data_IF_823453971233
#
_entry.id   IF_823453971233
#
_cell.length_a   1.000
_cell.length_b   1.000
_cell.length_c   1.000
_cell.angle_alpha   90.00
_cell.angle_beta   90.00
_cell.angle_gamma   90.00
#
_symmetry.space_group_name_H-M   'P 1'
#
loop_
_entity.id
_entity.type
_entity.pdbx_description
1 polymer ?
#
# COMPACT_ATOMS: atom_id res chain seq x y z
N UNK A 1 -7.39 -6.86 -21.09
CA UNK A 1 -7.96 -6.03 -21.95
C UNK A 1 -7.92 -5.16 -21.97
N UNK A 2 -8.50 -4.38 -23.36
CA UNK A 2 -8.36 -2.71 -23.17
C UNK A 2 -9.05 -2.04 -24.39
N UNK A 3 -10.07 -1.21 -24.09
CA UNK A 3 -11.13 -1.20 -25.08
C UNK A 3 -11.12 0.31 -25.27
N UNK A 4 -11.11 0.78 -26.76
CA UNK A 4 -11.32 1.97 -27.37
C UNK A 4 -12.40 2.56 -27.96
N UNK A 5 -12.01 3.79 -28.05
CA UNK A 5 -13.33 4.67 -28.84
C UNK A 5 -12.66 5.24 -30.02
N UNK A 6 -13.55 5.04 -30.71
CA UNK A 6 -13.60 5.68 -31.96
C UNK A 6 -13.65 7.47 -32.18
N UNK A 7 -14.25 7.70 -31.17
CA UNK A 7 -14.11 9.47 -31.16
C UNK A 7 -12.68 9.49 -30.26
N UNK A 8 -11.76 10.24 -31.02
CA UNK A 8 -10.37 9.99 -30.70
C UNK A 8 -9.47 9.43 -30.80
N UNK A 9 -9.71 8.29 -31.27
CA UNK A 9 -8.99 6.87 -31.40
C UNK A 9 -8.23 6.54 -29.98
N UNK A 10 -8.99 6.82 -28.72
CA UNK A 10 -8.71 6.49 -27.17
C UNK A 10 -8.53 5.57 -26.68
N UNK A 11 -7.75 5.07 -25.89
CA UNK A 11 -7.34 3.80 -24.84
C UNK A 11 -8.80 4.52 -23.76
N UNK A 12 -9.99 3.97 -23.84
CA UNK A 12 -10.98 4.59 -22.63
C UNK A 12 -10.99 3.59 -21.62
N UNK A 13 -10.79 3.00 -21.46
CA UNK A 13 -10.46 1.76 -20.10
C UNK A 13 -9.56 0.32 -20.62
N UNK A 14 -8.95 0.18 -19.47
CA UNK A 14 -7.85 -0.77 -18.85
C UNK A 14 -8.36 -1.99 -17.93
N UNK A 15 -8.29 -3.48 -18.27
CA UNK A 15 -8.74 -4.65 -17.16
C UNK A 15 -8.13 -5.41 -17.11
N UNK A 16 -7.44 -5.47 -15.91
CA UNK A 16 -6.95 -6.79 -15.79
C UNK A 16 -7.45 -8.02 -15.47
N UNK A 17 -7.52 -9.01 -16.73
CA UNK A 17 -8.64 -9.71 -16.43
C UNK A 17 -8.26 -10.97 -15.33
N UNK A 18 -6.53 -11.14 -14.89
CA UNK A 18 -6.25 -11.91 -14.08
C UNK A 18 -6.85 -11.61 -12.49
N UNK A 19 -7.29 -10.27 -12.17
CA UNK A 19 -6.94 -10.08 -11.03
C UNK A 19 -8.64 -8.88 -11.39
N UNK A 20 -9.42 -9.05 -12.18
CA UNK A 20 -10.99 -8.27 -12.19
C UNK A 20 -10.54 -7.12 -12.06
N UNK A 21 -9.47 -6.13 -12.15
CA UNK A 21 -9.34 -4.87 -11.99
C UNK A 21 -9.08 -3.74 -12.70
N UNK A 22 -9.62 -2.48 -12.72
CA UNK A 22 -9.78 -1.69 -13.43
C UNK A 22 -9.09 -0.65 -13.02
N UNK A 23 -8.76 0.45 -14.03
CA UNK A 23 -8.01 1.64 -13.42
C UNK A 23 -8.89 2.69 -13.83
N UNK A 24 -9.37 3.67 -12.77
CA UNK A 24 -10.10 5.27 -12.84
C UNK A 24 -9.66 5.93 -13.96
N UNK A 25 -9.08 5.85 -14.64
CA UNK A 25 -8.14 6.81 -15.71
C UNK A 25 -9.32 6.26 -17.00
N UNK A 26 -8.77 7.44 -18.04
CA UNK A 26 -10.00 7.41 -19.35
C UNK A 26 -9.51 8.32 -19.80
N UNK A 27 -9.79 8.40 -21.33
CA UNK A 27 -9.05 9.58 -22.39
C UNK A 27 -7.17 9.42 -22.48
N UNK A 28 -6.99 7.95 -22.49
CA UNK A 28 -5.45 8.05 -22.54
C UNK A 28 -4.87 7.84 -23.83
N UNK A 29 -3.75 8.73 -24.46
CA UNK A 29 -3.23 8.66 -25.50
C UNK A 29 -4.23 9.46 -26.28
N UNK A 30 -4.70 10.48 -25.99
CA UNK A 30 -5.64 11.34 -26.23
C UNK A 30 -4.55 12.39 -27.46
N UNK A 31 -4.74 13.37 -28.24
CA UNK A 31 -3.82 14.45 -28.98
C UNK A 31 -5.21 15.67 -28.99
N UNK A 32 -4.37 16.31 -28.59
CA UNK A 32 -4.80 17.68 -28.18
C UNK A 32 -5.48 18.63 -29.40
N UNK A 33 -7.16 18.72 -29.45
CA UNK A 33 -7.67 19.33 -30.56
C UNK A 33 -8.23 18.50 -31.37
N UNK A 34 -7.84 16.98 -31.08
CA UNK A 34 -8.23 15.81 -32.13
C UNK A 34 -9.00 15.03 -31.14
N UNK A 35 -9.72 15.16 -29.85
CA UNK A 35 -10.33 13.73 -29.00
C UNK A 35 -11.44 14.08 -29.07
N UNK A 36 -11.70 15.07 -30.05
CA UNK A 36 -13.77 14.87 -30.16
C UNK A 36 -13.68 13.88 -31.29
N UNK A 37 -12.57 13.87 -32.40
CA UNK A 37 -12.77 14.14 -34.05
C UNK A 37 -13.03 12.34 -33.95
N UNK A 38 -14.37 12.08 -35.17
CA UNK A 38 -14.27 10.15 -35.21
C UNK A 38 -13.26 9.84 -35.71
N UNK A 39 -12.22 8.79 -34.94
CA UNK A 39 -11.61 7.83 -36.51
C UNK A 39 -11.90 6.95 -37.17
N UNK A 40 -11.72 6.35 -38.16
CA UNK A 40 -12.11 5.23 -38.57
C UNK A 40 -10.85 4.23 -38.32
N UNK A 41 -11.78 3.09 -37.58
CA UNK A 41 -11.00 1.74 -37.68
C UNK A 41 -10.60 1.06 -38.83
N UNK A 42 -9.19 0.98 -39.28
CA UNK A 42 -8.90 0.66 -40.63
C UNK A 42 -8.38 -0.43 -40.08
N UNK A 43 -7.92 -1.43 -39.30
CA UNK A 43 -6.79 -2.16 -38.94
C UNK A 43 -7.32 -2.87 -37.68
N UNK A 44 -8.47 -4.34 -37.27
CA UNK A 44 -8.59 -4.74 -35.92
C UNK A 44 -8.06 -6.24 -36.57
N UNK A 45 -6.89 -6.44 -35.49
CA UNK A 45 -6.60 -7.98 -35.28
C UNK A 45 -6.78 -7.99 -33.96
N UNK A 46 -6.17 -9.25 -33.11
CA UNK A 46 -6.38 -9.47 -32.10
C UNK A 46 -5.36 -8.98 -31.11
N UNK A 47 -4.11 -8.14 -31.78
CA UNK A 47 -3.10 -7.52 -30.87
C UNK A 47 -2.89 -6.30 -30.99
N UNK A 48 -3.59 -5.92 -32.11
CA UNK A 48 -3.22 -4.95 -32.83
C UNK A 48 -4.55 -4.17 -33.98
N UNK A 49 -4.79 -2.96 -33.49
CA UNK A 49 -5.74 -2.24 -33.93
C UNK A 49 -5.27 -0.49 -34.52
N UNK A 50 -5.33 -0.41 -35.61
CA UNK A 50 -5.15 1.14 -35.83
C UNK A 50 -6.73 1.81 -36.81
N UNK A 51 -6.14 2.71 -35.90
CA UNK A 51 -7.21 4.24 -36.33
C UNK A 51 -6.85 5.14 -37.27
N UNK A 52 -7.53 5.40 -38.12
CA UNK A 52 -6.85 6.45 -39.03
C UNK A 52 -7.91 7.77 -39.25
N UNK A 53 -7.48 9.17 -38.94
CA UNK A 53 -8.28 10.22 -39.50
C UNK A 53 -7.52 11.29 -40.41
N UNK A 54 -7.99 11.87 -41.65
CA UNK A 54 -7.75 12.51 -42.62
C UNK A 54 -8.08 13.95 -42.52
N UNK A 55 -7.65 14.91 -42.52
CA UNK A 55 -8.17 16.23 -42.66
C UNK A 55 -7.13 16.70 -43.70
N UNK A 56 -7.80 18.06 -44.30
CA UNK A 56 -6.87 18.49 -44.84
C UNK A 56 -5.99 18.99 -45.17
N UNK A 57 -5.46 19.10 -43.63
CA UNK A 57 -4.18 19.87 -43.32
C UNK A 57 -2.98 18.59 -42.56
N UNK A 58 -3.62 17.26 -42.24
CA UNK A 58 -2.83 16.51 -41.47
C UNK A 58 -3.93 15.17 -41.65
N UNK A 59 -2.71 13.91 -41.46
CA UNK A 59 -3.46 12.61 -41.80
C UNK A 59 -2.58 12.38 -40.28
N UNK A 60 -3.94 11.44 -39.22
CA UNK A 60 -3.28 11.08 -38.35
C UNK A 60 -3.23 9.51 -37.68
N UNK A 61 -2.46 8.92 -37.63
CA UNK A 61 -2.73 7.21 -37.46
C UNK A 61 -2.51 7.17 -36.03
N UNK A 62 -3.06 6.23 -34.99
CA UNK A 62 -2.86 6.06 -34.07
C UNK A 62 -3.11 4.36 -34.16
N UNK A 63 -1.76 3.88 -33.68
CA UNK A 63 -1.51 2.01 -33.87
C UNK A 63 -1.22 1.74 -32.39
N UNK A 64 -2.13 1.09 -32.39
CA UNK A 64 -2.27 -0.31 -30.51
C UNK A 64 -1.97 -1.43 -31.04
N UNK A 65 -0.75 -1.82 -30.49
CA UNK A 65 -0.01 -3.52 -30.38
C UNK A 65 0.43 -3.49 -28.89
N UNK A 66 -0.65 -5.02 -28.85
CA UNK A 66 -0.82 -5.43 -27.20
C UNK A 66 -0.47 -7.01 -27.15
N UNK A 67 1.06 -6.95 -26.27
CA UNK A 67 1.83 -8.00 -26.79
C UNK A 67 1.00 -9.01 -25.74
N UNK A 68 0.73 -10.23 -26.52
CA UNK A 68 -0.25 -11.66 -25.88
C UNK A 68 0.61 -11.99 -24.43
N UNK A 69 -0.03 -12.21 -23.71
CA UNK A 69 0.02 -12.84 -22.58
C UNK A 69 0.87 -11.82 -21.56
N UNK A 70 1.47 -10.73 -21.66
CA UNK A 70 2.28 -9.54 -21.24
C UNK A 70 1.29 -8.28 -20.85
N UNK A 71 1.53 -7.39 -19.86
CA UNK A 71 1.33 -5.97 -19.12
C UNK A 71 1.52 -5.50 -20.18
N UNK A 72 2.31 -5.19 -20.78
CA UNK A 72 2.96 -3.81 -21.59
C UNK A 72 1.67 -3.63 -23.37
N UNK A 73 1.79 -2.58 -23.74
CA UNK A 73 1.16 -2.15 -25.06
C UNK A 73 1.95 -1.47 -25.66
N UNK A 74 2.26 -1.16 -26.84
CA UNK A 74 3.18 -0.41 -27.90
C UNK A 74 1.96 0.21 -28.59
N UNK A 75 2.31 2.00 -28.37
CA UNK A 75 1.39 2.56 -29.21
C UNK A 75 1.93 3.39 -30.03
N UNK A 76 1.76 3.63 -31.03
CA UNK A 76 2.34 4.70 -31.83
C UNK A 76 1.37 6.00 -32.15
N UNK A 77 1.50 7.08 -32.25
CA UNK A 77 0.74 8.53 -33.14
C UNK A 77 1.83 8.55 -34.55
N UNK A 78 1.27 8.60 -35.28
CA UNK A 78 1.81 8.91 -37.22
C UNK A 78 1.02 10.32 -37.17
N UNK A 79 1.83 11.42 -37.44
CA UNK A 79 1.55 12.61 -38.28
C UNK A 79 1.73 12.95 -39.75
N UNK A 80 1.25 12.62 -40.75
CA UNK A 80 1.64 13.06 -42.12
C UNK A 80 1.13 14.42 -42.38
N UNK A 81 2.03 14.90 -42.94
CA UNK A 81 1.52 16.23 -43.44
C UNK A 81 0.90 16.40 -44.83
N UNK A 82 -0.05 16.55 -45.22
CA UNK A 82 -1.35 15.91 -45.97
C UNK A 82 -1.23 17.57 -47.19
N UNK A 83 -0.24 18.22 -46.78
CA UNK A 83 -0.25 20.00 -47.30
C UNK A 83 1.27 19.80 -48.04
N UNK A 84 0.73 20.43 -49.09
CA UNK A 84 2.53 21.17 -49.92
C UNK A 84 3.20 22.44 -49.18
N UNK A 85 2.61 22.35 -47.90
CA UNK A 85 3.94 23.59 -47.43
C UNK A 85 4.38 22.67 -45.92
N UNK A 86 5.64 23.20 -45.95
CA UNK A 86 6.09 23.01 -43.93
C UNK A 86 5.37 23.50 -43.35
N UNK A 87 5.36 22.70 -42.23
CA UNK A 87 4.06 22.72 -41.20
C UNK A 87 5.29 22.58 -39.84
N UNK A 88 5.21 23.81 -38.73
CA UNK A 88 5.92 24.09 -36.97
C UNK A 88 4.42 23.49 -36.40
N UNK A 89 4.61 22.28 -35.66
CA UNK A 89 3.23 21.95 -34.88
C UNK A 89 3.86 21.80 -33.38
N UNK A 90 2.71 22.57 -32.29
CA UNK A 90 3.27 22.24 -31.05
C UNK A 90 1.87 21.41 -30.70
N UNK A 91 2.60 19.81 -30.31
CA UNK A 91 1.59 18.80 -29.80
C UNK A 91 1.12 18.47 -28.38
N UNK A 92 0.43 18.82 -28.17
CA UNK A 92 -0.30 17.88 -26.42
C UNK A 92 -1.09 16.27 -26.79
N UNK A 93 0.23 15.63 -25.93
CA UNK A 93 -0.68 14.78 -25.86
C UNK A 93 -0.80 14.05 -24.36
N UNK A 94 -2.55 14.04 -24.52
CA UNK A 94 -3.12 13.79 -22.84
C UNK A 94 -2.40 12.21 -22.91
N UNK A 95 -1.82 12.12 -21.61
CA UNK A 95 -1.60 10.61 -21.45
C UNK A 95 -2.51 9.90 -20.87
N UNK A 96 -3.05 10.07 -19.88
CA UNK A 96 -4.43 9.86 -18.99
C UNK A 96 -5.49 11.19 -18.09
N UNK A 97 -6.60 10.83 -18.51
CA UNK A 97 -7.36 11.82 -17.06
C UNK A 97 -8.18 10.44 -16.08
N UNK A 98 -7.96 11.34 -14.40
CA UNK A 98 -8.38 10.19 -13.82
C UNK A 98 -9.72 10.86 -13.38
N UNK A 99 -10.58 9.82 -13.17
CA UNK A 99 -11.92 10.37 -12.51
C UNK A 99 -12.22 10.02 -11.81
N UNK A 100 -11.37 10.45 -10.62
CA UNK A 100 -12.43 11.04 -9.15
C UNK A 100 -13.58 10.06 -8.52
N UNK A 101 -14.43 10.30 -9.49
CA UNK A 101 -15.73 9.99 -8.88
C UNK A 101 -15.74 8.31 -9.25
N UNK A 102 -15.61 7.60 -10.10
CA UNK A 102 -15.13 6.13 -10.12
C UNK A 102 -14.09 5.72 -9.30
N UNK A 103 -12.83 6.36 -8.76
CA UNK A 103 -12.41 6.19 -7.14
C UNK A 103 -12.94 6.17 -6.26
N UNK A 104 -14.46 7.40 -6.28
CA UNK A 104 -14.83 7.31 -4.89
C UNK A 104 -16.27 5.97 -5.17
N UNK A 105 -16.45 5.74 -6.18
CA UNK A 105 -17.32 4.52 -6.17
C UNK A 105 -17.08 3.03 -5.74
N UNK A 106 -15.60 2.75 -6.43
CA UNK A 106 -14.49 1.49 -6.37
C UNK A 106 -14.60 1.68 -5.02
N UNK A 107 -13.87 2.81 -4.18
CA UNK A 107 -13.99 3.15 -2.77
C UNK A 107 -15.03 2.57 -1.95
N UNK A 108 -16.45 3.28 -1.97
CA UNK A 108 -17.93 2.85 -1.58
C UNK A 108 -18.24 1.25 -1.84
N UNK A 109 -17.93 0.72 -2.56
CA UNK A 109 -17.74 -1.17 -2.85
C UNK A 109 -16.50 -1.50 -2.13
N UNK A 110 -15.40 -0.83 -1.59
CA UNK A 110 -14.40 -1.45 -0.49
C UNK A 110 -14.05 -0.87 0.41
N UNK A 111 -12.45 -0.96 0.64
CA UNK A 111 -12.01 -0.43 1.72
C UNK A 111 -12.20 1.11 1.67
N UNK A 112 -12.53 2.37 1.99
CA UNK A 112 -11.89 4.19 2.13
C UNK A 112 -10.62 3.86 1.92
N UNK A 113 -10.12 3.13 3.10
CA UNK A 113 -8.67 3.16 3.21
C UNK A 113 -7.60 2.97 1.86
N UNK A 114 -8.54 2.20 0.48
CA UNK A 114 -7.53 1.77 -0.50
C UNK A 114 -7.89 3.17 -1.54
N UNK A 115 -8.72 4.15 -1.20
CA UNK A 115 -8.82 5.19 -1.86
C UNK A 115 -7.23 6.15 -1.57
N UNK A 116 -6.72 6.08 -0.61
CA UNK A 116 -5.79 6.66 0.22
C UNK A 116 -4.81 6.70 -0.58
N UNK A 117 -4.52 5.17 -1.27
CA UNK A 117 -3.32 4.73 -2.12
C UNK A 117 -3.42 4.84 -3.48
N UNK A 118 -4.31 5.79 -3.96
CA UNK A 118 -4.35 6.31 -5.47
C UNK A 118 -3.50 7.52 -5.71
N UNK A 119 -2.52 7.38 -5.89
CA UNK A 119 -1.71 8.15 -6.45
C UNK A 119 -1.27 8.47 -8.24
N UNK A 120 -0.86 9.52 -8.35
CA UNK A 120 -0.38 9.70 -9.93
C UNK A 120 1.35 10.34 -9.54
N UNK A 121 1.78 9.95 -10.46
CA UNK A 121 3.49 10.39 -10.62
C UNK A 121 3.53 11.20 -11.87
N UNK A 122 5.05 12.03 -12.02
CA UNK A 122 5.11 12.62 -13.27
C UNK A 122 6.90 12.58 -12.89
N UNK A 123 7.70 11.78 -13.73
CA UNK A 123 9.15 11.98 -13.99
C UNK A 123 9.94 12.26 -14.71
N UNK A 124 10.30 13.17 -14.46
CA UNK A 124 11.31 14.01 -15.48
C UNK A 124 12.75 13.41 -15.31
N UNK A 125 13.82 14.29 -16.14
CA UNK A 125 15.37 13.74 -16.06
C UNK A 125 15.90 14.01 -14.64
N UNK A 126 15.21 15.71 -14.14
CA UNK A 126 16.07 16.28 -13.34
C UNK A 126 14.76 15.65 -12.15
N UNK A 127 13.93 15.80 -12.45
CA UNK A 127 12.70 15.96 -11.20
C UNK A 127 11.48 14.71 -10.34
N UNK A 128 10.64 14.51 -9.74
CA UNK A 128 9.65 13.69 -9.76
C UNK A 128 8.30 14.19 -9.35
N UNK A 129 7.36 14.40 -9.66
CA UNK A 129 6.12 15.27 -9.28
C UNK A 129 5.13 14.21 -8.96
N UNK A 130 4.69 14.01 -7.48
CA UNK A 130 3.91 13.03 -6.79
C UNK A 130 2.75 13.96 -6.23
N UNK A 131 1.89 13.21 -6.52
CA UNK A 131 0.48 13.18 -5.06
C UNK A 131 -0.05 12.20 -4.86
N UNK A 132 -0.55 12.01 -3.55
CA UNK A 132 -1.06 10.48 -2.96
C UNK A 132 -2.66 11.62 -2.60
N UNK A 133 -3.33 10.68 -2.10
CA UNK A 133 -4.65 10.59 -2.57
C UNK A 133 -5.26 10.57 -3.73
N UNK A 134 -4.66 10.82 -4.89
CA UNK A 134 -5.49 11.29 -6.08
C UNK A 134 -6.61 10.78 -6.44
N UNK A 135 -7.71 11.36 -5.64
CA UNK A 135 -9.08 11.31 -6.01
C UNK A 135 -10.03 12.65 -5.40
N UNK A 136 -9.17 13.54 -5.37
CA UNK A 136 -9.77 15.01 -5.04
C UNK A 136 -8.41 15.98 -5.58
N UNK A 137 -8.56 17.22 -6.18
CA UNK A 137 -7.37 17.71 -7.07
C UNK A 137 -7.91 19.19 -6.68
N UNK A 138 -7.14 19.70 -6.32
CA UNK A 138 -7.03 21.70 -6.20
C UNK A 138 -7.06 21.98 -7.76
N UNK A 139 -7.48 22.95 -7.69
CA UNK A 139 -7.57 24.49 -8.53
C UNK A 139 -6.48 24.94 -9.50
N UNK A 140 -5.32 24.40 -8.75
CA UNK A 140 -4.15 25.00 -9.41
C UNK A 140 -3.51 24.07 -10.09
N UNK A 141 -3.49 24.46 -11.57
CA UNK A 141 -2.33 23.96 -12.46
C UNK A 141 -1.34 23.88 -12.43
N UNK A 142 -0.66 22.80 -12.31
CA UNK A 142 1.40 22.52 -12.36
C UNK A 142 1.88 22.51 -14.05
N UNK A 143 2.60 23.34 -14.69
CA UNK A 143 2.73 23.34 -16.05
C UNK A 143 4.39 23.35 -15.51
N UNK A 144 5.51 22.72 -16.49
CA UNK A 144 6.44 22.34 -16.85
C UNK A 144 6.64 22.40 -18.06
N UNK A 145 8.06 23.55 -18.62
CA UNK A 145 8.40 23.84 -19.98
C UNK A 145 9.61 22.98 -19.50
N UNK A 146 10.38 22.80 -20.78
CA UNK A 146 11.75 22.50 -20.58
C UNK A 146 12.14 21.29 -19.48
N UNK A 147 11.64 20.30 -19.71
CA UNK A 147 11.47 18.79 -18.24
C UNK A 147 11.02 17.75 -19.41
N UNK A 148 12.08 17.12 -19.76
CA UNK A 148 12.29 16.06 -20.58
C UNK A 148 11.47 14.74 -19.31
N UNK A 149 10.16 14.52 -20.02
CA UNK A 149 9.46 13.45 -19.36
C UNK A 149 9.83 12.16 -19.30
N UNK A 150 10.59 11.17 -18.68
CA UNK A 150 10.49 9.75 -18.37
C UNK A 150 9.35 9.23 -18.28
N UNK A 151 8.76 9.00 -17.36
CA UNK A 151 7.51 8.53 -17.17
C UNK A 151 6.59 9.16 -16.51
N UNK A 152 5.31 9.31 -17.01
CA UNK A 152 4.05 9.47 -16.57
C UNK A 152 3.15 8.36 -15.83
N UNK A 153 2.51 8.56 -15.07
CA UNK A 153 2.02 7.06 -13.77
C UNK A 153 1.19 7.39 -13.00
N UNK A 154 0.39 6.28 -13.08
CA UNK A 154 -0.80 6.19 -11.73
C UNK A 154 -1.08 4.48 -11.29
N UNK A 155 -1.55 4.68 -9.91
CA UNK A 155 -1.39 3.63 -9.35
C UNK A 155 -2.32 3.86 -7.82
N UNK A 156 -2.71 2.22 -8.08
CA UNK A 156 -3.92 1.81 -7.28
C UNK A 156 -3.48 0.83 -6.43
N UNK A 157 -3.71 0.62 -4.96
CA UNK A 157 -3.25 -0.43 -3.72
C UNK A 157 -1.84 -1.42 -4.42
N UNK A 158 -2.54 -1.97 -5.39
CA UNK A 158 -1.61 -3.16 -6.29
C UNK A 158 -1.56 -3.19 -7.57
N UNK A 159 -2.17 -2.14 -8.39
CA UNK A 159 -1.68 -2.49 -9.81
C UNK A 159 -1.16 -0.78 -10.64
N UNK A 160 -0.30 -0.82 -11.22
CA UNK A 160 -0.11 0.68 -11.99
C UNK A 160 -0.04 0.76 -13.65
N UNK A 161 -0.94 2.14 -13.63
CA UNK A 161 -0.66 2.34 -15.23
C UNK A 161 0.35 3.08 -15.52
N UNK A 162 1.44 2.32 -16.34
CA UNK A 162 2.72 3.61 -16.46
C UNK A 162 2.64 4.04 -17.88
N UNK A 163 3.07 4.93 -18.24
CA UNK A 163 3.31 5.90 -19.64
C UNK A 163 4.31 5.82 -20.28
N UNK A 164 5.39 5.28 -20.98
CA UNK A 164 7.00 5.84 -20.85
C UNK A 164 6.64 6.40 -22.69
N UNK A 165 7.30 8.04 -22.98
CA UNK A 165 7.34 8.26 -23.74
C UNK A 165 8.53 7.69 -24.59
N UNK A 166 9.29 7.20 -25.89
CA UNK A 166 9.96 6.72 -26.58
C UNK A 166 10.53 8.07 -27.21
N UNK A 167 10.22 9.13 -26.94
CA UNK A 167 10.55 10.11 -27.60
C UNK A 167 11.20 11.19 -26.67
N UNK A 168 11.30 12.21 -27.09
CA UNK A 168 11.84 14.07 -26.54
C UNK A 168 10.51 14.79 -26.28
N UNK A 169 10.30 14.74 -24.66
CA UNK A 169 9.02 15.67 -24.56
C UNK A 169 9.44 16.90 -24.20
N UNK A 170 9.23 18.26 -24.54
CA UNK A 170 9.93 19.97 -23.93
C UNK A 170 9.00 19.85 -23.23
N UNK A 171 7.80 18.81 -22.55
CA UNK A 171 7.69 19.16 -21.34
C UNK A 171 6.05 18.54 -20.61
N UNK A 172 5.96 19.00 -19.47
CA UNK A 172 4.35 18.79 -18.87
C UNK A 172 3.05 19.24 -18.66
N UNK A 173 2.21 18.99 -18.26
CA UNK A 173 0.98 19.62 -17.48
C UNK A 173 0.10 18.94 -16.70
N UNK A 174 -0.64 19.27 -15.65
CA UNK A 174 -1.08 18.55 -14.59
C UNK A 174 -2.16 19.37 -14.57
N UNK A 175 -3.06 19.10 -15.12
CA UNK A 175 -4.23 19.67 -15.25
C UNK A 175 -5.35 19.63 -14.37
N UNK A 176 -5.70 19.76 -13.50
CA UNK A 176 -7.09 20.05 -12.51
C UNK A 176 -8.13 20.25 -13.21
N UNK A 177 -8.91 19.85 -14.48
CA UNK A 177 -10.45 19.86 -14.82
C UNK A 177 -11.48 20.46 -13.91
N UNK A 178 -11.38 19.97 -12.32
CA UNK A 178 -12.49 20.01 -11.63
C UNK A 178 -11.95 19.28 -10.35
N UNK A 179 -12.23 19.35 -9.42
CA UNK A 179 -12.15 18.86 -8.07
C UNK A 179 -11.86 17.34 -8.15
N UNK A 180 -12.69 16.78 -8.73
CA UNK A 180 -13.03 15.58 -8.82
C UNK A 180 -12.36 14.84 -10.46
N UNK A 181 -11.77 15.55 -11.26
CA UNK A 181 -11.13 15.05 -12.35
C UNK A 181 -9.43 15.94 -12.77
N UNK A 182 -8.63 15.35 -13.03
CA UNK A 182 -7.40 15.30 -13.04
C UNK A 182 -6.46 14.99 -14.91
N UNK A 183 -6.60 15.65 -15.82
CA UNK A 183 -5.84 15.12 -16.55
C UNK A 183 -4.19 15.75 -16.78
N UNK A 184 -3.53 14.83 -17.15
CA UNK A 184 -1.85 14.79 -17.24
C UNK A 184 -1.33 14.95 -18.71
N UNK A 185 -0.58 15.62 -19.03
CA UNK A 185 -0.39 15.78 -20.67
C UNK A 185 1.24 16.14 -20.56
N UNK A 186 1.79 15.49 -21.49
CA UNK A 186 3.17 15.28 -21.99
C UNK A 186 3.22 16.44 -23.30
N UNK A 187 3.74 17.77 -23.71
CA UNK A 187 3.90 17.97 -24.69
C UNK A 187 5.71 17.80 -25.54
N UNK A 188 5.30 18.35 -26.73
CA UNK A 188 6.43 18.37 -27.89
C UNK A 188 6.08 19.86 -28.54
N UNK A 189 7.39 20.65 -28.44
CA UNK A 189 7.13 21.83 -29.27
C UNK A 189 8.19 22.25 -29.91
N UNK A 190 7.65 22.63 -31.61
CA UNK A 190 8.61 23.16 -32.93
C UNK A 190 8.90 21.83 -33.31
N UNK A 191 7.92 21.00 -33.41
CA UNK A 191 7.93 19.72 -34.79
C UNK A 191 7.76 20.27 -35.91
N UNK A 192 9.30 20.22 -36.46
CA UNK A 192 9.16 20.22 -38.06
C UNK A 192 8.55 19.48 -38.92
N UNK A 193 7.41 19.67 -39.65
CA UNK A 193 6.68 18.53 -40.75
C UNK A 193 6.99 19.34 -41.47
N UNK A 194 7.99 18.81 -42.90
CA UNK A 194 7.74 19.32 -44.14
C UNK A 194 6.61 18.55 -45.24
N UNK A 195 6.18 19.25 -46.20
CA UNK A 195 5.48 18.85 -47.16
C UNK A 195 5.43 17.35 -47.51
N UNK A 196 4.60 16.32 -47.35
CA UNK A 196 4.57 15.16 -46.80
C UNK A 196 5.16 14.41 -46.43
N UNK A 197 5.64 15.27 -45.05
CA UNK A 197 6.97 14.40 -44.18
C UNK A 197 5.65 13.80 -43.21
N UNK A 198 6.28 12.98 -42.26
CA UNK A 198 6.07 12.48 -41.72
C UNK A 198 6.71 12.27 -39.93
N UNK A 199 6.11 12.18 -38.84
CA UNK A 199 6.45 12.45 -37.39
C UNK A 199 5.72 11.54 -36.81
N UNK A 200 6.28 10.35 -36.16
CA UNK A 200 6.44 9.69 -35.12
C UNK A 200 6.52 9.70 -33.56
N UNK A 201 5.55 9.31 -33.00
CA UNK A 201 5.26 9.65 -31.63
C UNK A 201 4.90 8.47 -30.66
N UNK A 202 6.22 7.40 -30.88
CA UNK A 202 5.52 6.47 -29.55
C UNK A 202 6.08 6.06 -28.22
N UNK A 203 5.23 5.49 -28.04
CA UNK A 203 4.75 5.07 -26.52
C UNK A 203 4.96 3.81 -25.88
N UNK A 204 5.48 3.51 -24.75
CA UNK A 204 4.97 1.87 -24.43
C UNK A 204 4.11 2.47 -22.65
N UNK A 205 3.65 1.77 -23.06
CA UNK A 205 2.41 1.27 -21.45
C UNK A 205 2.67 0.12 -20.65
N UNK A 206 2.70 0.14 -19.55
CA UNK A 206 2.80 -1.09 -18.79
C UNK A 206 1.32 -0.61 -17.63
N UNK A 207 0.61 -1.95 -18.01
CA UNK A 207 -0.78 -2.12 -17.19
C UNK A 207 -0.92 -3.26 -16.09
N UNK A 208 -0.01 -3.24 -15.21
CA UNK A 208 -0.23 -4.77 -14.42
C UNK A 208 0.39 -4.32 -13.20
N UNK A 209 0.82 -5.49 -12.14
CA UNK A 209 0.94 -5.36 -11.08
C UNK A 209 2.31 -4.42 -10.74
N UNK A 210 2.06 -3.71 -9.41
CA UNK A 210 2.69 -3.04 -9.21
C UNK A 210 4.27 -3.76 -8.38
N UNK A 211 4.91 -4.80 -9.52
CA UNK A 211 5.62 -5.49 -8.69
C UNK A 211 7.17 -4.88 -8.84
N UNK A 212 8.14 -4.83 -8.34
CA UNK A 212 9.42 -4.32 -8.88
C UNK A 212 10.17 -4.96 -9.24
N UNK A 213 10.28 -6.27 -9.11
CA UNK A 213 11.36 -7.08 -10.21
C UNK A 213 10.41 -7.20 -11.16
N UNK A 214 9.37 -7.73 -11.34
CA UNK A 214 8.69 -7.63 -13.08
C UNK A 214 8.54 -6.42 -13.06
N UNK A 215 8.55 -5.05 -12.96
CA UNK A 215 8.73 -3.77 -13.54
C UNK A 215 10.44 -3.94 -13.95
N UNK A 216 11.49 -4.43 -13.39
CA UNK A 216 12.62 -4.28 -13.61
C UNK A 216 13.24 -5.19 -14.52
N UNK A 217 12.32 -6.50 -14.93
CA UNK A 217 12.76 -7.63 -15.80
C UNK A 217 12.17 -7.02 -17.37
N UNK A 218 11.35 -6.09 -17.71
CA UNK A 218 11.06 -5.29 -18.76
C UNK A 218 12.53 -4.51 -19.56
N UNK A 219 13.51 -3.84 -18.05
CA UNK A 219 14.74 -3.12 -18.72
C UNK A 219 13.62 -2.16 -19.53
N UNK A 220 13.01 -0.98 -19.40
CA UNK A 220 12.37 -0.16 -20.17
C UNK A 220 12.22 0.70 -19.37
N UNK A 221 13.05 1.15 -17.66
CA UNK A 221 12.60 2.25 -17.30
C UNK A 221 11.23 2.19 -16.10
N UNK A 222 11.01 1.08 -16.32
CA UNK A 222 9.65 0.75 -15.54
C UNK A 222 10.01 1.43 -14.13
N UNK A 223 10.93 0.67 -13.73
CA UNK A 223 11.57 0.79 -12.42
C UNK A 223 11.81 2.11 -11.55
N UNK A 224 12.08 3.09 -12.59
CA UNK A 224 11.60 4.33 -11.82
C UNK A 224 10.48 4.45 -11.40
N UNK A 225 9.44 4.09 -11.61
CA UNK A 225 8.16 4.52 -10.94
C UNK A 225 8.23 3.78 -9.31
N UNK A 226 9.58 3.21 -8.83
CA UNK A 226 10.15 3.06 -7.79
C UNK A 226 9.70 4.05 -6.68
N UNK A 227 10.18 5.58 -6.98
CA UNK A 227 9.31 6.62 -6.47
C UNK A 227 8.07 6.58 -5.64
N UNK A 228 7.39 6.02 -5.98
CA UNK A 228 5.84 5.54 -5.59
C UNK A 228 6.01 5.02 -4.36
N UNK A 229 7.33 4.03 -4.48
CA UNK A 229 7.41 3.19 -2.55
C UNK A 229 8.23 4.20 -1.85
N UNK A 230 8.05 5.32 -1.35
CA UNK A 230 8.52 6.28 -0.07
C UNK A 230 7.46 5.72 1.03
N UNK A 231 8.20 5.00 1.65
CA UNK A 231 7.13 4.17 3.18
C UNK A 231 7.64 5.21 4.38
N UNK A 232 7.59 6.77 4.12
CA UNK A 232 7.59 7.37 4.98
C UNK A 232 9.01 7.03 5.61
N UNK A 233 9.09 7.86 7.22
CA UNK A 233 10.31 7.84 8.10
C UNK A 233 10.40 6.32 8.35
N UNK A 234 9.70 5.16 8.45
CA UNK A 234 10.19 3.61 8.84
C UNK A 234 10.27 3.08 6.92
N UNK A 235 10.82 3.42 6.23
CA UNK A 235 10.91 3.26 4.40
C UNK A 235 12.31 1.83 4.85
N UNK A 236 12.93 1.83 5.57
CA UNK A 236 14.34 0.55 5.24
C UNK A 236 13.60 -0.24 6.17
N UNK A 237 12.79 -0.27 6.92
CA UNK A 237 12.50 -1.18 7.98
C UNK A 237 11.08 -2.04 6.64
N UNK A 238 10.12 -1.19 6.67
CA UNK A 238 9.50 -1.80 5.07
C UNK A 238 10.33 -2.58 4.00
N UNK A 239 11.20 -2.28 3.88
CA UNK A 239 12.05 -2.92 2.30
C UNK A 239 12.86 -3.86 2.87
N UNK A 240 13.46 -4.08 4.15
CA UNK A 240 14.02 -5.35 4.46
C UNK A 240 13.35 -6.03 4.82
N UNK A 241 12.06 -6.38 5.51
CA UNK A 241 10.82 -6.85 5.54
C UNK A 241 10.54 -7.34 4.32
N UNK A 242 10.13 -6.64 3.49
CA UNK A 242 9.65 -7.18 2.09
C UNK A 242 10.82 -8.33 1.16
N UNK A 243 12.25 -7.37 1.62
CA UNK A 243 13.00 -8.17 1.07
C UNK A 243 13.43 -9.69 1.49
N UNK A 244 13.42 -9.92 2.74
CA UNK A 244 13.22 -10.98 3.83
C UNK A 244 12.02 -11.64 3.30
N UNK A 245 10.86 -11.82 3.08
CA UNK A 245 9.54 -12.39 2.75
C UNK A 245 9.71 -13.01 1.66
N UNK A 246 9.98 -11.80 0.49
CA UNK A 246 10.39 -12.80 -0.59
C UNK A 246 11.56 -13.56 -1.16
N UNK A 247 12.54 -13.32 -0.14
CA UNK A 247 13.43 -14.44 -0.11
C UNK A 247 13.18 -15.96 0.93
N UNK A 248 12.24 -15.75 1.98
CA UNK A 248 11.77 -17.03 2.12
C UNK A 248 10.93 -17.28 1.28
N UNK A 249 9.99 -16.88 0.20
CA UNK A 249 9.32 -17.65 -0.55
C UNK A 249 9.86 -18.15 -1.68
N UNK A 250 11.08 -17.66 -2.13
CA UNK A 250 12.03 -18.29 -3.10
C UNK A 250 12.35 -20.20 -2.76
N UNK A 251 12.01 -20.53 -1.53
CA UNK A 251 12.27 -21.66 -0.94
C UNK A 251 11.16 -22.29 -0.51
N UNK A 252 10.31 -21.12 -0.01
CA UNK A 252 8.86 -21.70 0.36
C UNK A 252 7.63 -21.26 0.15
N UNK A 253 7.20 -21.67 -1.07
CA UNK A 253 6.01 -20.94 -1.85
C UNK A 253 4.53 -20.70 -1.34
N UNK A 254 4.89 -20.40 -0.11
CA UNK A 254 3.37 -20.68 0.91
C UNK A 254 3.48 -19.11 1.21
N UNK A 255 2.82 -18.32 0.88
CA UNK A 255 2.58 -16.49 1.73
C UNK A 255 2.11 -16.66 3.28
N UNK A 256 1.17 -17.92 3.18
CA UNK A 256 0.65 -17.85 4.79
C UNK A 256 1.75 -18.23 5.67
N UNK A 257 2.72 -19.67 5.22
CA UNK A 257 3.71 -19.44 5.97
C UNK A 257 5.31 -19.18 5.80
N UNK A 258 5.28 -18.10 5.08
CA UNK A 258 6.21 -17.18 5.03
C UNK A 258 5.67 -16.07 5.86
N UNK A 259 4.00 -15.69 5.93
CA UNK A 259 3.90 -14.50 7.26
C UNK A 259 4.68 -15.22 8.84
N UNK A 260 4.34 -17.00 8.82
CA UNK A 260 4.35 -17.44 9.90
C UNK A 260 6.21 -17.66 10.45
N UNK A 261 6.78 -17.76 9.16
CA UNK A 261 8.28 -17.84 9.73
C UNK A 261 8.34 -16.51 9.87
N UNK A 262 8.40 -15.48 9.04
CA UNK A 262 8.59 -13.71 9.75
C UNK A 262 8.12 -13.54 10.75
N UNK A 263 6.92 -13.84 11.40
CA UNK A 263 6.32 -13.58 12.75
C UNK A 263 7.63 -14.42 13.74
N UNK A 264 8.38 -15.39 13.50
CA UNK A 264 9.05 -16.09 14.55
C UNK A 264 10.37 -15.38 14.45
N UNK A 265 10.49 -15.05 13.14
CA UNK A 265 12.11 -14.06 12.93
C UNK A 265 12.15 -12.85 13.79
N UNK A 266 10.89 -12.12 13.68
CA UNK A 266 10.62 -10.97 14.35
C UNK A 266 10.80 -11.20 15.59
N UNK A 267 10.18 -12.04 16.22
CA UNK A 267 9.62 -12.37 17.70
C UNK A 267 11.09 -12.73 18.44
N UNK A 268 11.65 -13.68 17.99
CA UNK A 268 12.93 -14.31 18.30
C UNK A 268 13.85 -13.09 18.32
N UNK A 269 13.86 -12.62 17.27
CA UNK A 269 14.92 -11.41 17.11
C UNK A 269 14.80 -10.40 18.30
N UNK A 270 13.92 -10.22 18.84
CA UNK A 270 13.49 -9.36 20.24
C UNK A 270 13.33 -9.77 21.45
N UNK A 271 13.43 -11.42 21.53
CA UNK A 271 13.01 -11.85 22.73
C UNK A 271 14.22 -11.36 23.98
N UNK A 272 15.60 -11.51 23.31
CA UNK A 272 16.29 -10.77 24.29
C UNK A 272 15.62 -9.59 25.01
N UNK A 273 15.31 -8.36 24.01
CA UNK A 273 14.76 -7.49 25.61
C UNK A 273 13.51 -7.86 25.69
N UNK A 274 12.61 -8.63 25.36
CA UNK A 274 11.31 -8.86 25.88
C UNK A 274 11.63 -9.97 27.03
N UNK A 275 12.89 -10.45 27.22
CA UNK A 275 13.03 -11.14 28.62
C UNK A 275 13.69 -10.47 29.43
N UNK A 276 14.69 -9.35 28.96
CA UNK A 276 15.23 -8.30 30.65
C UNK A 276 13.77 -7.17 30.51
N UNK A 277 13.32 -6.78 29.75
CA UNK A 277 12.01 -6.08 29.89
C UNK A 277 10.88 -7.07 31.16
N UNK A 278 10.76 -7.91 31.02
CA UNK A 278 9.54 -9.24 31.83
C UNK A 278 10.60 -9.53 33.84
N UNK A 279 12.11 -9.44 33.49
CA UNK A 279 12.89 -9.69 34.64
C UNK A 279 12.64 -8.64 35.13
N UNK A 280 12.67 -7.20 34.57
CA UNK A 280 12.27 -6.41 35.42
C UNK A 280 10.95 -5.74 36.22
N UNK A 281 9.98 -6.17 35.19
CA UNK A 281 8.47 -6.42 35.98
C UNK A 281 8.25 -7.22 36.95
N UNK A 282 9.09 -8.36 37.13
CA UNK A 282 8.80 -9.41 38.07
C UNK A 282 9.77 -8.99 39.38
N UNK A 283 11.16 -8.10 39.41
CA UNK A 283 11.84 -7.38 40.35
C UNK A 283 10.73 -5.85 40.97
N UNK A 284 9.81 -5.35 40.15
CA UNK A 284 8.96 -4.55 40.02
C UNK A 284 7.66 -5.07 41.25
N UNK A 285 7.27 -5.87 40.73
CA UNK A 285 6.28 -6.85 41.36
C UNK A 285 6.76 -7.29 42.68
N UNK A 286 7.88 -7.43 43.05
CA UNK A 286 8.73 -7.90 44.50
C UNK A 286 8.82 -6.71 45.31
N UNK A 287 8.85 -5.44 44.66
CA UNK A 287 8.68 -4.77 45.35
C UNK A 287 7.22 -3.65 45.88
N UNK A 288 6.63 -4.20 45.67
CA UNK A 288 5.11 -4.14 45.58
C UNK A 288 4.74 -3.30 47.25
N UNK A 289 4.95 -4.58 47.90
CA UNK A 289 4.56 -3.83 49.59
C UNK A 289 5.66 -2.89 49.69
N UNK A 290 6.43 -3.00 49.78
CA UNK A 290 7.41 -1.40 49.79
C UNK A 290 6.52 -0.04 49.12
N UNK A 291 6.08 -0.09 47.93
CA UNK A 291 5.49 0.75 47.24
C UNK A 291 4.64 1.18 48.34
N UNK A 292 3.55 0.01 48.58
CA UNK A 292 2.56 0.38 49.06
C UNK A 292 2.40 1.04 50.73
N UNK A 293 3.51 1.02 51.06
CA UNK A 293 4.03 1.32 52.45
C UNK A 293 4.24 3.38 52.42
N UNK A 294 4.91 2.98 51.11
CA UNK A 294 5.57 5.21 50.79
C UNK A 294 4.25 5.15 50.25
N UNK A 295 3.10 4.70 49.40
CA UNK A 295 2.03 5.04 49.19
C UNK A 295 1.13 5.81 50.56
N UNK A 296 1.10 4.94 51.58
CA UNK A 296 0.47 4.90 52.54
C UNK A 296 1.14 6.31 53.57
N UNK A 297 2.42 6.24 53.72
CA UNK A 297 3.05 7.43 54.76
C UNK A 297 3.06 8.81 54.08
N UNK A 298 3.15 8.87 52.56
CA UNK A 298 2.90 10.10 51.40
C UNK A 298 1.88 10.36 50.56
N UNK A 299 0.26 10.18 51.58
CA UNK A 299 -0.32 10.05 50.87
C UNK A 299 -0.98 11.49 50.80
N UNK A 300 -0.42 12.02 51.66
CA UNK A 300 -0.92 13.35 51.51
C UNK A 300 0.05 14.55 51.15
N UNK A 301 1.31 14.06 50.62
CA UNK A 301 2.39 14.73 49.39
C UNK A 301 2.60 14.23 48.40
N UNK A 302 2.45 13.98 46.81
CA UNK A 302 1.97 13.52 46.19
C UNK A 302 3.70 13.72 45.53
N UNK A 303 3.92 15.07 45.37
CA UNK A 303 5.53 15.40 45.01
C UNK A 303 6.60 14.64 45.45
N UNK A 304 6.34 14.30 47.14
CA UNK A 304 7.05 13.47 48.09
C UNK A 304 7.19 11.93 47.26
N UNK A 305 6.03 11.95 47.36
CA UNK A 305 5.39 10.11 46.90
C UNK A 305 5.99 9.96 45.30
N UNK A 306 6.33 10.70 44.45
CA UNK A 306 6.96 10.81 43.43
C UNK A 306 8.77 10.48 43.45
N UNK A 307 9.01 11.48 44.21
CA UNK A 307 10.60 11.04 44.69
C UNK A 307 11.00 10.28 45.12
N UNK A 308 10.24 9.88 46.51
CA UNK A 308 10.56 8.61 46.97
C UNK A 308 10.34 7.34 46.36
N UNK A 309 9.60 6.79 45.19
CA UNK A 309 9.31 6.10 44.63
C UNK A 309 10.53 5.92 43.15
N UNK A 310 10.74 7.24 43.14
CA UNK A 310 11.96 6.98 41.98
C UNK A 310 13.17 6.88 42.93
N UNK A 311 12.97 7.16 43.79
CA UNK A 311 14.47 6.70 44.42
C UNK A 311 14.61 5.59 44.89
N UNK A 312 13.53 4.72 45.39
CA UNK A 312 13.39 3.13 45.54
C UNK A 312 13.62 2.65 44.50
N UNK A 313 12.96 2.73 43.56
CA UNK A 313 13.28 2.06 41.81
C UNK A 313 14.82 1.69 41.59
N UNK A 314 15.28 3.60 41.87
CA UNK A 314 17.02 3.32 41.39
C UNK A 314 17.99 2.68 42.80
N UNK A 315 17.46 2.84 43.58
CA UNK A 315 18.10 1.85 44.72
C UNK A 315 18.28 0.68 44.33
N UNK A 316 17.14 -0.45 43.83
CA UNK A 316 16.99 -1.58 43.48
C UNK A 316 17.72 -1.66 41.95
N UNK A 317 17.56 -0.49 41.81
CA UNK A 317 17.91 -1.07 40.05
C UNK A 317 17.01 -1.60 39.06
N UNK A 318 16.13 -1.16 39.39
CA UNK A 318 14.75 -1.30 38.67
C UNK A 318 14.46 -0.36 37.73
N UNK A 319 14.28 -0.77 36.82
CA UNK A 319 13.31 0.54 35.95
C UNK A 319 12.09 0.26 35.15
N UNK A 320 11.10 1.10 35.36
CA UNK A 320 9.67 1.47 35.43
C UNK A 320 9.61 1.59 33.62
N UNK A 321 10.55 2.12 33.00
CA UNK A 321 10.30 1.91 31.77
C UNK A 321 10.47 0.68 31.29
N UNK A 322 11.38 -0.23 31.35
CA UNK A 322 12.09 -1.61 31.17
C UNK A 322 10.50 -2.71 30.54
N UNK A 323 9.61 -2.38 31.37
CA UNK A 323 8.01 -2.98 31.07
C UNK A 323 7.67 -2.44 29.39
N UNK A 324 7.52 -1.26 29.19
CA UNK A 324 7.11 -1.30 28.18
C UNK A 324 8.56 -0.73 26.68
N UNK A 325 9.45 -1.12 27.15
CA UNK A 325 10.64 -0.91 26.02
C UNK A 325 10.83 -2.01 24.51
N UNK A 326 10.30 -3.11 25.13
CA UNK A 326 9.91 -3.81 24.02
C UNK A 326 8.32 -3.49 22.61
N UNK A 327 7.95 -2.86 23.48
CA UNK A 327 6.69 -2.30 22.45
C UNK A 327 7.35 -0.97 21.78
N UNK A 328 7.88 -0.19 22.46
CA UNK A 328 8.56 1.13 21.27
C UNK A 328 9.88 0.56 19.76
N UNK A 329 10.45 -0.71 20.57
CA UNK A 329 11.09 -1.57 19.25
C UNK A 329 9.97 -2.17 18.55
N UNK A 330 9.07 -2.65 18.71
CA UNK A 330 8.02 -3.64 18.03
C UNK A 330 7.21 -2.78 17.37
N UNK A 331 7.12 -1.41 17.63
CA UNK A 331 6.10 -0.79 16.66
C UNK A 331 6.67 -0.34 15.43
N UNK A 332 7.72 0.34 15.10
CA UNK A 332 8.45 0.42 13.52
C UNK A 332 8.85 -0.64 12.82
N UNK A 333 8.72 -1.93 13.32
CA UNK A 333 8.74 -3.39 13.15
C UNK A 333 7.72 -3.64 12.54
N UNK A 334 6.00 -3.78 13.20
CA UNK A 334 5.05 -3.58 12.78
C UNK A 334 4.34 -2.80 12.06
N UNK A 335 4.50 -1.03 11.78
CA UNK A 335 4.40 -0.48 10.80
C UNK A 335 4.85 -1.07 9.74
N UNK A 336 6.31 -1.42 9.50
CA UNK A 336 7.03 -1.82 8.28
C UNK A 336 6.19 -2.83 7.86
N UNK A 337 6.05 -4.22 8.67
CA UNK A 337 5.30 -4.83 8.08
C UNK A 337 4.18 -4.74 7.84
N UNK A 338 3.37 -3.66 8.60
CA UNK A 338 1.97 -3.36 7.91
C UNK A 338 1.88 -2.91 6.12
N UNK A 339 2.94 -1.66 6.53
CA UNK A 339 3.29 -1.56 4.95
C UNK A 339 3.44 -2.24 3.68
N UNK A 340 4.12 -3.48 4.35
CA UNK A 340 4.44 -4.54 3.13
C UNK A 340 3.02 -5.25 2.94
N UNK A 341 2.65 -6.37 3.67
CA UNK A 341 1.47 -7.31 3.95
C UNK A 341 0.61 -6.31 3.28
N UNK A 342 -0.22 -4.71 3.84
CA UNK A 342 -0.88 -3.99 2.67
C UNK A 342 -1.40 -3.83 1.58
N UNK A 343 0.21 -3.68 0.99
CA UNK A 343 0.26 -2.66 -0.80
C UNK A 343 1.31 -3.89 -1.53
N UNK A 344 1.53 -5.33 -0.93
CA UNK A 344 2.40 -5.85 -1.92
C UNK A 344 1.08 -6.96 -2.42
N UNK A 345 1.23 -6.60 -3.81
CA UNK A 345 0.16 -7.95 -5.03
C UNK A 345 0.83 -8.95 -4.67
N UNK A 346 1.65 -9.79 -4.23
CA UNK A 346 1.41 -10.91 -3.74
C UNK A 346 0.46 -11.25 -2.62
N UNK A 347 -0.12 -10.88 -1.89
CA UNK A 347 -0.88 -11.63 -1.11
C UNK A 347 -2.63 -11.68 -1.67
N UNK A 348 -2.66 -10.57 -2.77
CA UNK A 348 -3.94 -10.43 -3.68
C UNK A 348 -4.00 -11.83 -3.75
N UNK A 349 -5.35 -12.52 -3.69
CA UNK A 349 -5.20 -14.08 -4.22
C UNK A 349 -4.77 -15.25 -3.53
N UNK A 350 -3.81 -15.04 -3.05
CA UNK A 350 -2.84 -15.74 -2.05
C UNK A 350 -3.95 -16.66 -0.98
N UNK A 351 -4.39 -17.89 -1.31
CA UNK A 351 -4.53 -18.75 -0.33
C UNK A 351 -3.78 -18.88 0.69
N UNK A 352 -3.93 -19.70 1.79
CA UNK A 352 -3.47 -19.90 3.07
C UNK A 352 -4.75 -21.11 3.86
N UNK A 353 -5.18 -22.18 4.35
CA UNK A 353 -5.75 -23.10 4.84
C UNK A 353 -7.05 -22.71 4.23
N UNK A 354 -8.04 -21.92 5.04
CA UNK A 354 -9.45 -21.63 4.93
C UNK A 354 -9.74 -20.19 4.56
N UNK A 355 -8.61 -19.82 4.58
CA UNK A 355 -7.99 -18.35 3.65
C UNK A 355 -7.85 -18.19 2.19
N UNK A 356 -9.04 -17.61 1.67
CA UNK A 356 -8.57 -17.68 0.21
C UNK A 356 -8.38 -16.35 -0.29
N UNK A 357 -7.73 -15.22 0.36
CA UNK A 357 -6.94 -14.48 0.14
C UNK A 357 -6.46 -13.82 0.92
N UNK A 358 -5.17 -13.36 1.53
CA UNK A 358 -4.43 -13.15 2.91
C UNK A 358 -4.69 -11.41 2.35
N UNK A 359 -4.74 -10.60 1.40
CA UNK A 359 -4.70 -9.05 1.10
C UNK A 359 -6.50 -9.16 1.59
N UNK A 360 -7.42 -9.74 2.04
CA UNK A 360 -9.00 -9.83 2.21
C UNK A 360 -8.89 -10.17 3.75
N UNK A 361 -10.17 -9.79 4.24
CA UNK A 361 -10.87 -10.07 5.61
C UNK A 361 -10.41 -12.05 5.60
N UNK A 362 -10.41 -12.54 6.33
CA UNK A 362 -10.47 -14.07 6.40
C UNK A 362 -12.03 -14.61 6.41
N UNK A 363 -12.40 -15.14 5.45
CA UNK A 363 -14.31 -15.26 5.49
C UNK A 363 -14.29 -17.26 5.20
N UNK A 364 -13.73 -17.56 6.59
CA UNK A 364 -14.58 -18.72 6.69
C UNK A 364 -15.71 -19.20 6.12
N UNK A 365 -16.86 -18.64 6.27
CA UNK A 365 -18.28 -18.96 5.98
C UNK A 365 -19.13 -17.93 5.47
N UNK A 366 -20.10 -17.77 4.51
CA UNK A 366 -21.11 -16.26 4.06
C UNK A 366 -22.02 -16.75 4.71
N UNK A 367 -23.20 -16.18 5.11
CA UNK A 367 -24.34 -15.98 5.38
C UNK A 367 -25.25 -15.20 4.21
N UNK A 368 -26.15 -14.77 4.15
CA UNK A 368 -27.38 -14.07 3.19
C UNK A 368 -27.15 -12.59 3.45
N UNK A 369 -27.47 -12.72 4.90
CA UNK A 369 -28.17 -11.66 5.45
C UNK A 369 -27.01 -10.58 6.14
N UNK A 370 -26.50 -9.35 5.88
CA UNK A 370 -25.53 -8.62 6.76
C UNK A 370 -25.57 -8.98 8.32
N UNK A 371 -25.63 -9.16 8.99
CA UNK A 371 -25.89 -9.47 10.58
C UNK A 371 -25.05 -7.78 11.16
N UNK A 372 -26.02 -7.97 12.12
CA UNK A 372 -25.06 -6.32 13.30
C UNK A 372 -23.86 -7.09 13.73
N UNK A 373 -22.36 -5.79 13.32
CA UNK A 373 -21.41 -6.14 13.92
C UNK A 373 -20.72 -7.12 13.55
N UNK A 374 -21.01 -8.49 12.58
CA UNK A 374 -20.21 -9.47 12.25
C UNK A 374 -20.55 -9.33 10.71
N UNK A 375 -21.38 -8.43 9.85
CA UNK A 375 -21.35 -8.25 8.78
C UNK A 375 -21.57 -9.46 7.62
N UNK A 376 -21.75 -10.27 6.74
CA UNK A 376 -21.86 -11.11 5.78
C UNK A 376 -21.21 -12.29 5.38
N UNK A 377 -20.00 -12.35 6.71
CA UNK A 377 -18.63 -13.80 6.30
C UNK A 377 -18.42 -13.68 8.18
N UNK A 378 -17.94 -14.78 8.63
CA UNK A 378 -17.25 -15.15 9.74
C UNK A 378 -16.11 -15.23 9.38
N UNK A 379 -15.31 -14.50 10.16
CA UNK A 379 -13.74 -14.05 10.31
C UNK A 379 -13.39 -15.28 11.72
N UNK A 380 -12.67 -16.20 11.35
CA UNK A 380 -12.26 -16.95 12.38
C UNK A 380 -10.97 -16.53 13.00
N UNK A 381 -10.32 -16.20 12.38
CA UNK A 381 -8.61 -15.91 13.01
C UNK A 381 -8.67 -14.52 13.74
N UNK A 382 -9.31 -13.86 13.76
CA UNK A 382 -9.69 -12.82 14.71
C UNK A 382 -10.20 -12.97 16.11
N UNK A 383 -10.52 -14.37 16.39
CA UNK A 383 -11.32 -15.03 17.48
C UNK A 383 -10.23 -15.46 17.87
N UNK A 384 -9.42 -16.45 16.88
CA UNK A 384 -8.04 -17.41 17.45
C UNK A 384 -7.12 -16.43 17.93
N UNK A 385 -7.00 -15.15 17.47
CA UNK A 385 -5.91 -14.28 18.31
C UNK A 385 -6.80 -13.47 19.70
N UNK A 386 -7.90 -13.40 19.66
CA UNK A 386 -8.29 -12.88 21.06
C UNK A 386 -8.41 -14.22 21.91
N UNK A 387 -8.54 -15.49 21.56
CA UNK A 387 -8.57 -16.11 22.16
C UNK A 387 -7.16 -16.51 23.13
N UNK A 388 -6.02 -16.24 22.07
CA UNK A 388 -4.52 -16.52 22.53
C UNK A 388 -4.03 -15.35 22.83
N UNK A 389 -4.71 -13.78 22.68
CA UNK A 389 -4.54 -12.86 24.04
C UNK A 389 -5.38 -13.17 25.21
N UNK A 390 -6.48 -13.18 25.29
CA UNK A 390 -6.96 -13.94 27.08
C UNK A 390 -6.05 -14.96 27.60
N UNK A 391 -5.56 -16.07 27.02
CA UNK A 391 -4.24 -17.09 27.59
C UNK A 391 -3.63 -16.01 27.70
N UNK A 392 -2.77 -15.85 26.76
CA UNK A 392 -1.56 -14.46 27.51
C UNK A 392 -1.93 -13.46 28.86
N UNK A 393 -3.02 -12.71 28.17
CA UNK A 393 -3.47 -11.86 29.95
C UNK A 393 -3.69 -12.48 31.08
N UNK A 394 -3.95 -13.54 31.10
CA UNK A 394 -3.93 -14.59 32.11
C UNK A 394 -2.87 -14.76 33.09
N UNK A 395 -1.77 -15.19 31.88
CA UNK A 395 -0.74 -15.56 32.27
C UNK A 395 0.47 -14.22 32.97
N UNK A 396 -0.08 -12.98 32.50
CA UNK A 396 0.24 -11.64 32.97
C UNK A 396 0.51 -11.24 34.19
N UNK A 397 -1.52 -11.50 34.24
CA UNK A 397 -2.16 -11.09 35.55
C UNK A 397 -1.79 -12.03 37.24
N UNK A 398 -1.45 -13.45 36.41
CA UNK A 398 -1.03 -14.34 37.74
C UNK A 398 0.60 -13.82 38.27
N UNK A 399 0.95 -12.98 37.15
CA UNK A 399 2.38 -12.35 37.85
C UNK A 399 2.43 -11.66 38.63
N UNK A 400 1.60 -10.36 38.42
CA UNK A 400 1.16 -8.69 38.95
C UNK A 400 0.90 -8.79 40.16
N UNK A 401 1.48 -8.68 41.70
CA UNK A 401 0.40 -8.49 42.86
C UNK A 401 0.53 -6.69 43.02
N UNK A 402 -1.17 -6.47 42.62
CA UNK A 402 -1.67 -5.32 42.20
C UNK A 402 -2.06 -5.02 44.01
N UNK A 403 -1.82 -4.00 44.51
CA UNK A 403 -2.36 -4.30 45.86
C UNK A 403 -3.48 -2.92 45.55
N UNK A 404 -3.53 -2.16 45.09
CA UNK A 404 -4.61 -0.89 45.50
C UNK A 404 -5.65 -1.26 44.27
N UNK A 405 -7.23 -1.12 44.33
CA UNK A 405 -8.29 -1.56 43.83
C UNK A 405 -8.58 -0.96 42.69
N UNK A 406 -7.85 0.56 42.74
CA UNK A 406 -8.89 1.01 41.24
C UNK A 406 -6.99 0.41 40.08
N UNK A 407 -6.01 -0.01 40.43
CA UNK A 407 -5.10 -1.04 39.60
C UNK A 407 -5.21 -1.87 39.29
N UNK A 408 -5.74 -2.54 40.15
CA UNK A 408 -6.52 -4.27 39.79
C UNK A 408 -7.91 -4.10 38.78
N UNK A 409 -8.50 -3.20 39.26
CA UNK A 409 -10.00 -2.74 38.14
C UNK A 409 -9.56 -2.47 36.92
N UNK A 410 -8.46 -1.45 36.64
CA UNK A 410 -7.68 -0.96 36.00
C UNK A 410 -7.53 -2.47 34.92
N UNK A 411 -6.45 -3.09 35.47
CA UNK A 411 -5.46 -4.25 35.29
C UNK A 411 -6.62 -5.68 34.43
N UNK A 412 -7.50 -5.68 35.17
CA UNK A 412 -8.80 -6.65 34.78
C UNK A 412 -9.27 -5.76 33.46
N UNK A 413 -9.74 -4.73 33.31
CA UNK A 413 -11.02 -4.12 32.49
C UNK A 413 -9.94 -4.27 31.10
N UNK A 414 -8.26 -3.70 31.10
CA UNK A 414 -7.18 -4.20 30.40
C UNK A 414 -6.93 -5.42 29.78
N UNK A 415 -6.88 -6.23 30.68
CA UNK A 415 -7.02 -7.84 30.15
C UNK A 415 -8.28 -8.23 29.95
N UNK A 416 -9.33 -7.92 29.57
CA UNK A 416 -10.14 -8.22 29.03
C UNK A 416 -11.46 -7.70 27.95
N UNK A 417 -10.83 -6.15 27.86
CA UNK A 417 -11.43 -5.40 27.01
C UNK A 417 -10.66 -5.15 25.53
N UNK A 418 -9.43 -5.07 25.88
CA UNK A 418 -7.83 -5.08 24.79
C UNK A 418 -8.39 -5.77 24.37
N UNK A 419 -8.25 -7.40 24.35
CA UNK A 419 -8.27 -8.64 23.21
C UNK A 419 -9.81 -8.68 22.58
N UNK A 420 -10.82 -7.93 22.96
CA UNK A 420 -11.91 -8.20 22.77
C UNK A 420 -11.98 -6.88 21.32
N UNK A 421 -11.64 -5.77 21.94
CA UNK A 421 -11.25 -4.25 21.03
C UNK A 421 -10.28 -4.83 20.13
N UNK A 422 -9.32 -5.22 19.97
CA UNK A 422 -8.30 -5.87 19.16
C UNK A 422 -8.98 -6.84 18.19
N UNK A 423 -9.91 -8.12 18.90
CA UNK A 423 -10.26 -8.69 17.71
C UNK A 423 -11.55 -8.18 16.95
N UNK A 424 -12.16 -7.12 17.52
CA UNK A 424 -13.43 -6.62 16.91
C UNK A 424 -12.65 -5.87 15.75
N UNK A 425 -11.21 -5.22 15.80
CA UNK A 425 -10.95 -4.29 15.00
C UNK A 425 -10.35 -5.17 14.21
N UNK A 426 -9.35 -6.42 14.00
CA UNK A 426 -8.79 -7.19 13.05
C UNK A 426 -10.01 -7.99 12.66
N UNK A 427 -11.09 -7.95 13.20
CA UNK A 427 -12.20 -8.70 12.29
C UNK A 427 -12.11 -8.07 11.08
N UNK A 428 -11.91 -6.70 10.50
CA UNK A 428 -12.11 -5.79 9.18
C UNK A 428 -10.75 -6.00 8.53
N UNK A 429 -9.83 -6.58 9.43
CA UNK A 429 -8.13 -6.24 8.86
C UNK A 429 -7.67 -7.16 7.84
N UNK A 430 -6.93 -7.29 6.71
CA UNK A 430 -6.25 -8.04 5.96
C UNK A 430 -6.14 -9.39 6.96
N UNK A 431 -6.41 -10.81 6.00
CA UNK A 431 -5.85 -11.88 7.17
C UNK A 431 -4.96 -11.99 7.06
N UNK A 432 -3.83 -11.55 6.15
CA UNK A 432 -2.28 -11.70 6.19
C UNK A 432 -2.22 -11.37 7.52
N UNK A 433 -2.14 -9.96 7.65
CA UNK A 433 -1.97 -8.92 8.51
C UNK A 433 -2.53 -9.65 10.15
N UNK A 434 -3.55 -10.31 10.20
CA UNK A 434 -4.63 -10.80 11.30
C UNK A 434 -3.21 -11.93 11.26
N UNK A 435 -3.28 -13.24 10.83
CA UNK A 435 -2.37 -13.70 10.92
C UNK A 435 -1.00 -13.81 11.43
N UNK A 436 0.18 -12.81 11.09
CA UNK A 436 1.09 -11.99 11.67
C UNK A 436 0.96 -11.67 13.06
N UNK A 437 -0.01 -11.15 13.54
CA UNK A 437 -0.54 -10.82 15.09
C UNK A 437 -1.14 -12.12 16.16
N UNK A 438 -1.36 -13.05 15.60
CA UNK A 438 -2.31 -14.55 16.00
C UNK A 438 -0.62 -15.11 16.09
N UNK A 439 0.71 -15.12 15.28
CA UNK A 439 1.34 -16.00 15.18
C UNK A 439 2.11 -14.91 16.59
N UNK A 440 2.53 -13.85 16.23
CA UNK A 440 3.31 -12.69 17.68
C UNK A 440 2.64 -13.45 18.64
N UNK A 441 1.48 -13.07 19.03
CA UNK A 441 0.99 -13.27 19.94
C UNK A 441 1.40 -14.99 20.39
N UNK A 442 1.17 -16.01 20.07
CA UNK A 442 1.51 -17.27 20.15
C UNK A 442 2.75 -17.49 20.27
N UNK A 443 3.70 -16.80 20.14
CA UNK A 443 4.98 -16.83 20.20
C UNK A 443 5.35 -16.10 21.60
N UNK A 444 4.88 -15.10 21.61
CA UNK A 444 4.41 -14.37 23.08
C UNK A 444 4.09 -14.98 24.24
N UNK A 445 3.02 -15.72 23.86
CA UNK A 445 2.59 -16.65 24.85
C UNK A 445 3.11 -17.58 25.28
N UNK A 446 3.64 -18.41 24.27
CA UNK A 446 4.43 -19.67 24.93
C UNK A 446 5.59 -19.56 25.45
N UNK A 447 6.46 -18.39 25.16
CA UNK A 447 6.90 -17.66 25.71
C UNK A 447 7.36 -17.59 27.00
N UNK A 448 5.99 -16.45 27.27
CA UNK A 448 5.72 -16.11 28.97
C UNK A 448 5.18 -17.45 29.89
N UNK A 449 4.69 -18.53 28.99
CA UNK A 449 4.57 -19.60 29.41
C UNK A 449 5.70 -20.50 30.13
N UNK A 450 6.26 -20.65 29.55
CA UNK A 450 7.71 -20.98 29.56
C UNK A 450 8.50 -20.51 30.30
N UNK A 451 8.41 -18.76 30.59
CA UNK A 451 9.57 -18.21 31.62
C UNK A 451 8.54 -17.96 33.20
N UNK A 452 7.25 -18.10 33.43
CA UNK A 452 6.42 -18.18 34.42
C UNK A 452 6.26 -19.34 35.38
N UNK A 453 6.45 -20.61 34.32
CA UNK A 453 6.91 -21.97 35.59
C UNK A 453 8.72 -22.19 35.51
N UNK A 454 9.63 -21.62 35.16
CA UNK A 454 11.03 -21.58 35.56
C UNK A 454 10.90 -20.13 36.85
N UNK A 455 9.84 -19.66 37.30
CA UNK A 455 9.99 -18.49 38.44
C UNK A 455 9.23 -19.30 39.41
N UNK A 456 8.28 -20.46 39.29
CA UNK A 456 7.76 -21.22 40.55
C UNK A 456 8.66 -22.13 41.18
N UNK A 457 10.06 -21.91 40.36
CA UNK A 457 10.98 -23.45 40.90
C UNK A 457 12.13 -22.35 41.68
N UNK A 458 11.84 -21.05 41.28
CA UNK A 458 13.25 -20.68 42.35
C UNK A 458 12.29 -19.68 43.56
#
# INVERSE_FOLDING_TARGET
ELKFSNKGGLLKSILIKTYHNSFPITNALGLDGYDDKIFALVEKQDTRLKYVLETDALRITKTYELEPDDYTARMNVVLENMTGLDKTLNITINNYTIDGADVDLKGKEGNARDISLNEYLVITEENSYRKNNAHKFSNKNLEKGDEKVNLVGFRDRYFCALFKPDFETSGFVIDPISEKKLRIQTRIDGVQLKAGGVYNIPFTGFFGPEDLNLLQSYQQGFEKSKKFYRFGLLDAIAKIIYGLLHFIHKFIPSWGINIIIISAIIYFSMYPLTAKGMASMRRMQAMQPKVQELKDKYSKNPEKLNKELMQLYKDNKVNPVAGCLPFFFQMPVFIGLYQVLWRDVAFKGAGFLWIKDLSEPDRLFSWGTPLPFLGQHFNVLPFVMMIIMFFQQKINQKNVVLTDPAQIQQQKMMATVMPVFLGVIFYKFASGLTLYFTMFYLFSTFTQWKMSKKAEVV
#
